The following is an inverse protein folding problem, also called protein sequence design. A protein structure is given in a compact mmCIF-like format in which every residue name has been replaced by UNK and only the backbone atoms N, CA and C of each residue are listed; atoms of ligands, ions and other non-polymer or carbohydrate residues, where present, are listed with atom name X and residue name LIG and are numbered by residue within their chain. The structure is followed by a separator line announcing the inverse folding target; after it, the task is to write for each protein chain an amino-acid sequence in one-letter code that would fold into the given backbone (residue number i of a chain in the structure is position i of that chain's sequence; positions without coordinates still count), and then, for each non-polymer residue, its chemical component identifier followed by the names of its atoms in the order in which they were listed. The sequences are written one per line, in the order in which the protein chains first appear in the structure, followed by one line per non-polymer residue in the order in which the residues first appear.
data_IF_870704119680
#
_entry.id   IF_870704119680
#
_cell.length_a   1.000
_cell.length_b   1.000
_cell.length_c   1.000
_cell.angle_alpha   90.00
_cell.angle_beta   90.00
_cell.angle_gamma   90.00
#
_symmetry.space_group_name_H-M   'P 1'
#
loop_
_entity.id
_entity.type
_entity.pdbx_description
1 polymer ?
#
# COMPACT_ATOMS: atom_id res chain seq x y z
N UNK A 1 18.01 -5.39 15.31
CA UNK A 1 17.26 -6.76 14.72
C UNK A 1 16.87 -7.87 16.10
N UNK A 2 18.08 -7.99 16.26
CA UNK A 2 18.16 -9.24 17.35
C UNK A 2 17.80 -8.83 18.99
N UNK A 3 18.18 -7.70 19.40
CA UNK A 3 17.69 -7.27 20.49
C UNK A 3 16.19 -6.97 20.93
N UNK A 4 15.69 -6.92 19.60
CA UNK A 4 14.13 -6.75 19.67
C UNK A 4 13.38 -8.10 18.89
N UNK A 5 14.02 -9.48 19.05
CA UNK A 5 13.58 -10.98 18.82
C UNK A 5 13.01 -10.41 16.85
N UNK A 6 13.60 -9.42 15.91
CA UNK A 6 13.27 -9.13 14.63
C UNK A 6 14.08 -9.48 13.63
N UNK A 7 13.62 -9.90 12.15
CA UNK A 7 14.64 -10.41 11.63
C UNK A 7 13.94 -9.94 10.16
N UNK A 8 13.17 -8.87 9.57
CA UNK A 8 12.72 -8.16 8.63
C UNK A 8 13.21 -6.37 8.79
N UNK A 9 14.15 -6.24 8.02
CA UNK A 9 14.45 -4.86 7.91
C UNK A 9 13.70 -4.37 6.72
N UNK A 10 13.20 -2.90 7.08
CA UNK A 10 12.19 -2.60 5.86
C UNK A 10 13.00 -1.55 5.00
N UNK A 11 13.23 -1.15 3.96
CA UNK A 11 13.75 -0.14 3.02
C UNK A 11 12.95 0.38 2.76
N UNK A 12 12.77 1.49 2.93
CA UNK A 12 11.75 2.61 1.96
C UNK A 12 12.81 3.07 0.62
N UNK A 13 12.19 3.19 -0.14
CA UNK A 13 12.30 4.02 -1.68
C UNK A 13 13.06 5.02 -0.97
N UNK A 14 14.01 5.87 -1.65
CA UNK A 14 14.49 7.08 -1.35
C UNK A 14 13.99 8.14 -2.03
N UNK A 15 13.78 9.36 -1.11
CA UNK A 15 12.53 10.57 -1.67
C UNK A 15 13.31 11.76 -2.06
N UNK A 16 14.48 11.65 -2.00
CA UNK A 16 15.63 13.01 -1.99
C UNK A 16 15.65 13.32 -3.60
N UNK A 17 15.50 14.48 -3.80
CA UNK A 17 15.82 14.53 -5.67
C UNK A 17 17.12 15.33 -5.89
N UNK A 18 17.67 15.40 -4.56
CA UNK A 18 19.44 15.66 -5.15
C UNK A 18 20.10 14.74 -5.93
N UNK A 19 21.33 15.65 -6.49
CA UNK A 19 22.11 14.53 -7.40
C UNK A 19 22.82 13.38 -6.78
N UNK A 20 22.59 12.94 -5.37
CA UNK A 20 23.35 12.54 -4.32
C UNK A 20 22.06 10.95 -4.57
N UNK A 21 21.02 10.94 -5.15
CA UNK A 21 20.24 10.10 -5.35
C UNK A 21 19.89 9.59 -7.19
N UNK A 22 19.85 7.99 -6.97
CA UNK A 22 19.59 7.73 -8.54
C UNK A 22 18.33 6.57 -8.63
N UNK A 23 17.97 6.50 -9.36
CA UNK A 23 16.43 5.73 -9.78
C UNK A 23 17.43 4.96 -10.71
N UNK A 24 18.54 4.29 -11.04
CA UNK A 24 18.79 3.59 -12.00
C UNK A 24 18.68 2.71 -11.65
N UNK A 25 18.13 1.53 -11.82
CA UNK A 25 17.54 -0.21 -11.68
C UNK A 25 18.88 -0.82 -10.94
N UNK A 26 19.87 -0.56 -11.98
CA UNK A 26 21.18 -1.02 -12.10
C UNK A 26 21.66 -1.18 -10.54
N UNK A 27 21.82 0.33 -10.16
CA UNK A 27 22.20 0.63 -8.70
C UNK A 27 21.47 0.10 -7.66
N UNK A 28 20.11 0.32 -8.08
CA UNK A 28 19.22 0.23 -7.33
C UNK A 28 18.98 -1.19 -6.34
N UNK A 29 19.06 -1.76 -7.86
CA UNK A 29 19.28 -3.33 -7.58
C UNK A 29 20.63 -3.83 -6.98
N UNK A 30 21.91 -3.37 -6.84
CA UNK A 30 23.07 -3.88 -6.95
C UNK A 30 23.25 -3.48 -5.33
N UNK A 31 22.53 -2.70 -4.95
CA UNK A 31 22.96 -1.98 -3.46
C UNK A 31 21.62 -2.65 -2.25
N UNK A 32 20.51 -2.90 -3.01
CA UNK A 32 19.72 -4.22 -2.40
C UNK A 32 20.35 -5.50 -2.69
N UNK A 33 21.10 -5.74 -3.22
CA UNK A 33 22.36 -7.47 -3.07
C UNK A 33 22.97 -7.38 -2.31
N UNK A 34 23.66 -6.08 -2.13
CA UNK A 34 24.73 -6.11 -0.78
C UNK A 34 23.67 -5.71 0.15
N UNK A 35 23.09 -5.42 0.82
CA UNK A 35 22.18 -5.71 1.89
C UNK A 35 22.06 -6.73 2.69
N UNK A 36 21.23 -7.64 0.96
CA UNK A 36 21.04 -8.80 1.75
C UNK A 36 22.14 -9.52 2.06
N UNK A 37 23.10 -9.64 0.84
CA UNK A 37 24.98 -10.36 1.40
C UNK A 37 24.80 -9.89 2.73
N UNK A 38 24.83 -8.67 3.09
CA UNK A 38 25.38 -8.07 4.38
C UNK A 38 24.58 -9.35 5.62
N UNK A 39 23.30 -9.32 5.12
CA UNK A 39 22.21 -9.78 6.23
C UNK A 39 22.47 -10.91 6.32
N UNK A 40 22.62 -11.78 4.96
CA UNK A 40 23.09 -13.23 5.08
C UNK A 40 24.07 -13.53 6.51
N UNK A 41 25.50 -12.58 5.83
CA UNK A 41 26.58 -12.80 6.29
C UNK A 41 26.72 -12.32 8.00
N UNK A 42 25.66 -11.56 7.91
CA UNK A 42 25.43 -11.53 9.80
C UNK A 42 24.91 -12.68 10.65
N UNK A 43 23.71 -13.12 10.24
CA UNK A 43 22.73 -14.42 10.03
C UNK A 43 23.93 -15.45 10.24
N UNK A 44 24.96 -15.73 9.26
CA UNK A 44 26.13 -16.80 9.55
C UNK A 44 26.68 -16.26 10.84
N UNK A 45 26.87 -15.24 11.03
CA UNK A 45 28.14 -15.10 12.01
C UNK A 45 27.55 -15.40 13.19
N UNK A 46 26.30 -14.65 13.85
CA UNK A 46 25.73 -14.98 14.86
C UNK A 46 24.91 -16.13 14.81
N UNK A 47 24.73 -16.92 14.17
CA UNK A 47 23.67 -18.29 13.95
C UNK A 47 22.74 -18.30 14.35
N UNK A 48 21.97 -16.95 13.87
CA UNK A 48 20.64 -16.76 14.38
C UNK A 48 20.11 -16.83 12.83
N UNK A 49 18.30 -16.44 13.24
CA UNK A 49 17.27 -16.63 11.81
C UNK A 49 18.24 -15.64 10.48
N UNK A 50 17.82 -16.25 9.13
CA UNK A 50 18.27 -15.12 8.54
C UNK A 50 17.28 -14.02 8.78
N UNK A 51 17.78 -13.10 8.68
CA UNK A 51 17.80 -11.09 8.57
C UNK A 51 17.26 -11.09 6.94
N UNK A 52 15.99 -10.69 6.79
CA UNK A 52 15.34 -10.22 5.45
C UNK A 52 15.33 -8.48 5.31
N UNK A 53 15.60 -8.24 4.17
CA UNK A 53 15.43 -7.23 3.67
C UNK A 53 14.25 -6.82 2.93
N UNK A 54 13.18 -5.76 3.34
CA UNK A 54 11.97 -5.79 2.63
C UNK A 54 12.08 -4.52 1.86
N UNK A 55 11.87 -4.50 0.23
CA UNK A 55 11.97 -3.27 -0.10
C UNK A 55 10.64 -2.57 -0.25
N UNK A 56 10.17 -1.47 0.55
CA UNK A 56 8.93 -0.39 -0.06
C UNK A 56 8.86 0.56 -1.04
N UNK A 57 8.23 0.70 -1.85
CA UNK A 57 8.12 1.92 -3.19
C UNK A 57 7.39 3.08 -2.70
N UNK A 58 7.94 3.70 -2.15
CA UNK A 58 7.11 4.80 -1.11
C UNK A 58 6.23 5.77 -2.47
N UNK A 59 4.67 6.06 -2.43
CA UNK A 59 3.97 6.88 -3.32
C UNK A 59 4.65 7.79 -4.27
N UNK A 60 5.70 8.40 -3.16
CA UNK A 60 6.06 9.94 -3.47
C UNK A 60 8.03 10.10 -4.10
N UNK A 61 8.23 8.16 -3.99
CA UNK A 61 9.65 8.13 -4.95
C UNK A 61 10.09 8.17 -5.85
N UNK A 62 10.92 8.04 -6.78
CA UNK A 62 10.79 8.28 -8.39
C UNK A 62 10.60 6.73 -8.20
N UNK A 63 10.94 5.74 -7.96
CA UNK A 63 10.67 4.56 -7.98
C UNK A 63 9.42 4.22 -7.61
N UNK A 64 7.78 4.25 -7.63
CA UNK A 64 7.09 4.20 -6.73
C UNK A 64 5.41 3.14 -7.51
N UNK A 65 6.11 2.93 -8.01
CA UNK A 65 4.86 1.57 -8.38
C UNK A 65 5.56 -0.07 -7.85
N UNK A 66 4.98 -0.68 -7.53
CA UNK A 66 4.89 -2.06 -7.13
C UNK A 66 6.16 -2.61 -8.21
N UNK A 67 5.20 -2.53 -9.10
CA UNK A 67 5.90 -3.10 -10.58
C UNK A 67 7.55 -2.93 -10.69
N UNK A 68 7.93 -1.30 -10.78
CA UNK A 68 9.30 -0.69 -10.40
C UNK A 68 10.08 -1.29 -9.01
N UNK A 69 8.98 -1.84 -8.56
CA UNK A 69 10.04 -2.19 -6.87
C UNK A 69 9.94 -3.73 -6.91
N UNK A 70 9.15 -4.30 -7.67
CA UNK A 70 9.40 -5.78 -7.76
C UNK A 70 10.90 -5.65 -9.00
N UNK A 71 10.73 -4.84 -9.62
CA UNK A 71 12.16 -5.34 -11.16
C UNK A 71 13.37 -5.12 -10.03
N UNK A 72 13.11 -4.23 -9.07
CA UNK A 72 14.63 -4.12 -8.14
C UNK A 72 15.19 -5.12 -7.16
N UNK A 73 13.85 -6.04 -6.47
CA UNK A 73 14.07 -6.75 -5.91
C UNK A 73 14.53 -7.96 -7.03
N UNK A 74 13.82 -8.27 -8.02
CA UNK A 74 14.08 -9.79 -8.91
C UNK A 74 15.33 -9.04 -9.86
N UNK A 75 16.03 -8.26 -10.21
CA UNK A 75 17.58 -8.24 -10.19
C UNK A 75 18.49 -8.37 -9.11
N UNK A 76 18.01 -7.40 -7.83
CA UNK A 76 19.11 -7.87 -6.72
C UNK A 76 18.79 -9.39 -6.30
N UNK A 77 18.05 -10.34 -6.70
CA UNK A 77 18.09 -11.97 -7.07
C UNK A 77 18.89 -12.39 -5.87
N UNK A 78 18.19 -11.99 -3.85
CA UNK A 78 18.74 -12.59 -3.14
C UNK A 78 17.41 -13.09 -2.68
N UNK A 79 17.57 -14.47 -2.30
CA UNK A 79 16.36 -15.05 -1.49
C UNK A 79 15.65 -14.41 -0.22
N UNK A 80 16.93 -13.66 0.68
CA UNK A 80 16.31 -12.68 1.90
C UNK A 80 16.23 -11.29 1.44
N UNK A 81 15.83 -11.00 -0.14
CA UNK A 81 15.44 -9.93 -0.45
C UNK A 81 14.17 -9.94 -0.88
N UNK A 82 12.84 -9.18 -0.68
CA UNK A 82 11.93 -9.28 -0.73
C UNK A 82 10.99 -7.62 -0.59
N UNK A 83 9.87 -7.95 -1.35
CA UNK A 83 8.95 -6.70 -0.93
C UNK A 83 7.85 -6.55 0.28
N UNK A 84 8.15 -5.58 0.39
CA UNK A 84 7.06 -4.88 2.02
C UNK A 84 5.91 -4.18 0.35
N UNK A 85 4.91 -4.25 0.70
CA UNK A 85 3.65 -3.93 -0.05
C UNK A 85 2.83 -3.30 0.83
N UNK A 86 2.50 -1.80 0.65
CA UNK A 86 1.74 -1.12 0.60
C UNK A 86 0.67 -0.76 0.35
N UNK A 87 -0.76 -1.37 0.42
CA UNK A 87 -1.72 -0.35 -0.15
C UNK A 87 -2.33 0.68 -0.25
N UNK A 88 -1.72 1.65 0.39
CA UNK A 88 -2.27 3.02 0.27
C UNK A 88 -1.01 3.47 -0.62
N UNK A 89 0.24 2.82 -1.00
CA UNK A 89 1.25 3.26 -1.63
C UNK A 89 0.84 3.33 -3.24
N UNK A 90 0.54 1.75 -3.05
CA UNK A 90 0.12 1.11 -4.11
C UNK A 90 -1.13 2.27 -5.06
N UNK A 91 -2.30 2.44 -4.16
CA UNK A 91 -3.36 3.05 -4.70
C UNK A 91 -3.01 4.33 -4.73
N UNK A 92 -2.08 5.35 -3.98
CA UNK A 92 -1.69 6.65 -4.15
C UNK A 92 -0.85 6.81 -5.71
N UNK A 93 -0.41 5.82 -6.25
CA UNK A 93 0.22 6.03 -7.15
C UNK A 93 -0.88 5.57 -8.89
N UNK A 94 -1.38 4.45 -8.58
CA UNK A 94 -2.36 3.64 -9.49
C UNK A 94 -4.08 4.28 -9.83
N UNK A 95 -4.48 4.54 -8.60
CA UNK A 95 -5.82 4.79 -8.43
C UNK A 95 -6.19 6.67 -7.82
N UNK A 96 -5.48 6.92 -6.71
CA UNK A 96 -6.56 7.88 -6.12
C UNK A 96 -5.59 9.21 -6.25
N UNK A 97 -6.11 10.40 -6.20
CA UNK A 97 -6.28 11.71 -6.08
C UNK A 97 -6.34 12.20 -5.18
N UNK A 98 -6.21 12.82 -4.06
CA UNK A 98 -6.77 13.69 -3.14
C UNK A 98 -6.76 15.48 -3.65
N UNK A 99 -6.58 15.41 -4.67
CA UNK A 99 -6.93 16.47 -5.33
C UNK A 99 -7.63 16.79 -6.04
N UNK A 100 -8.91 15.72 -6.66
CA UNK A 100 -10.26 15.91 -7.19
C UNK A 100 -10.71 15.50 -6.39
N UNK A 101 -12.01 15.77 -6.17
CA UNK A 101 -13.59 16.01 -5.57
C UNK A 101 -14.12 14.72 -5.93
N UNK A 102 -13.57 13.78 -6.94
CA UNK A 102 -14.08 12.34 -7.11
C UNK A 102 -13.35 11.59 -6.38
N UNK A 103 -11.94 11.78 -5.53
CA UNK A 103 -10.92 11.19 -5.51
C UNK A 103 -10.15 10.18 -6.38
N UNK A 104 -10.48 10.14 -7.50
CA UNK A 104 -9.99 9.34 -8.79
C UNK A 104 -9.94 10.50 -9.89
N UNK A 105 -9.28 9.79 -11.07
CA UNK A 105 -8.81 10.81 -12.21
C UNK A 105 -8.05 11.29 -12.59
N UNK A 106 -6.81 11.06 -11.22
CA UNK A 106 -5.71 11.34 -11.97
C UNK A 106 -5.18 10.66 -12.93
N UNK A 107 -5.56 9.63 -13.75
CA UNK A 107 -4.64 9.36 -14.76
C UNK A 107 -5.80 8.88 -16.36
N UNK A 108 -7.26 8.53 -15.31
CA UNK A 108 -8.59 8.09 -16.13
C UNK A 108 -9.67 8.55 -15.39
N UNK A 109 -10.53 9.27 -17.16
CA UNK A 109 -11.69 9.83 -16.94
C UNK A 109 -12.88 9.62 -15.71
N UNK A 110 -12.81 8.10 -15.52
CA UNK A 110 -14.06 7.41 -14.73
C UNK A 110 -13.41 6.58 -13.91
N UNK A 111 -14.67 6.05 -12.88
CA UNK A 111 -14.20 5.73 -11.87
C UNK A 111 -13.91 3.75 -12.66
N UNK A 112 -14.89 3.44 -13.19
CA UNK A 112 -15.23 1.90 -14.21
C UNK A 112 -13.68 2.35 -14.63
N UNK A 113 -12.99 3.00 -15.60
CA UNK A 113 -11.78 2.53 -16.19
C UNK A 113 -10.64 2.93 -15.17
N UNK A 114 -10.54 3.47 -14.00
CA UNK A 114 -8.98 3.39 -13.44
C UNK A 114 -9.63 1.96 -12.30
N UNK A 115 -10.83 1.45 -11.91
CA UNK A 115 -10.83 0.35 -11.26
C UNK A 115 -10.41 -1.24 -12.67
N UNK A 116 -10.51 -0.68 -13.91
CA UNK A 116 -10.32 -1.79 -14.53
C UNK A 116 -8.92 -1.75 -14.69
N UNK A 117 -8.27 -0.56 -15.20
CA UNK A 117 -6.89 -0.58 -15.02
C UNK A 117 -5.72 -1.02 -13.69
N UNK A 118 -6.60 -0.42 -12.42
CA UNK A 118 -6.23 -1.00 -11.46
C UNK A 118 -6.39 -2.56 -11.27
N UNK A 119 -6.81 -2.98 -11.59
CA UNK A 119 -7.65 -4.65 -11.51
C UNK A 119 -6.61 -5.28 -12.36
N UNK A 120 -6.68 -4.83 -13.89
CA UNK A 120 -5.36 -4.92 -14.56
C UNK A 120 -4.26 -4.98 -14.25
N UNK A 121 -3.40 -4.06 -13.63
CA UNK A 121 -2.18 -4.06 -12.86
C UNK A 121 -2.33 -5.41 -11.39
N UNK A 122 -3.28 -5.30 -10.80
CA UNK A 122 -3.12 -5.99 -9.66
C UNK A 122 -3.52 -7.73 -10.22
N UNK A 123 -4.31 -7.55 -11.21
CA UNK A 123 -3.67 -9.40 -11.97
C UNK A 123 -2.32 -9.75 -12.69
N UNK A 124 -1.66 -8.78 -12.99
CA UNK A 124 -0.28 -8.98 -13.42
C UNK A 124 0.50 -8.64 -11.82
N UNK A 125 -0.14 -8.34 -10.70
CA UNK A 125 0.84 -8.81 -9.80
C UNK A 125 0.79 -10.12 -8.90
N UNK A 126 -0.10 -10.47 -9.20
CA UNK A 126 -0.84 -11.55 -8.55
C UNK A 126 0.43 -12.90 -9.45
N UNK A 127 0.14 -12.78 -10.75
CA UNK A 127 0.46 -13.80 -11.58
C UNK A 127 2.05 -13.45 -12.02
N UNK A 128 2.75 -12.34 -11.13
CA UNK A 128 4.26 -12.21 -11.51
C UNK A 128 5.23 -12.05 -10.11
N UNK A 129 4.26 -11.75 -9.16
CA UNK A 129 4.89 -12.17 -7.82
C UNK A 129 5.07 -13.11 -7.39
N UNK A 130 6.12 -13.49 -7.01
CA UNK A 130 6.22 -15.04 -6.30
C UNK A 130 5.55 -15.24 -4.74
N UNK A 131 5.16 -16.26 -4.84
CA UNK A 131 4.58 -16.09 -2.65
C UNK A 131 5.41 -16.09 -1.26
N UNK A 132 7.17 -16.35 -2.11
CA UNK A 132 8.33 -16.10 -1.09
C UNK A 132 8.72 -14.74 -1.53
N UNK A 133 8.24 -14.11 -2.43
CA UNK A 133 8.90 -12.60 -2.28
C UNK A 133 8.23 -11.61 -1.66
N UNK A 134 6.92 -11.56 -1.01
CA UNK A 134 5.98 -10.70 -0.38
C UNK A 134 6.51 -10.90 1.28
N UNK A 135 7.25 -10.23 1.61
CA UNK A 135 7.80 -10.63 2.78
C UNK A 135 6.91 -9.82 4.39
N UNK A 136 6.15 -8.73 4.10
CA UNK A 136 5.00 -8.05 4.95
C UNK A 136 3.85 -7.49 3.88
N UNK A 137 2.50 -6.83 4.33
CA UNK A 137 1.71 -6.22 3.70
C UNK A 137 1.32 -5.03 4.56
N UNK A 138 0.72 -4.21 4.67
CA UNK A 138 0.73 -3.36 5.07
C UNK A 138 -0.65 -2.73 4.01
N UNK A 139 -1.77 -2.60 5.28
CA UNK A 139 -3.27 -2.19 4.75
C UNK A 139 -3.03 -0.89 5.73
N UNK A 140 -3.24 0.48 4.64
CA UNK A 140 -4.06 1.81 5.12
C UNK A 140 -5.13 2.21 4.02
N UNK A 141 -6.42 2.56 4.49
CA UNK A 141 -7.47 3.67 3.69
C UNK A 141 -7.02 4.78 3.42
N UNK A 142 -7.68 5.71 2.63
CA UNK A 142 -7.74 7.22 3.01
C UNK A 142 -8.39 8.13 2.88
N UNK A 143 -8.62 9.33 3.50
CA UNK A 143 -9.85 9.88 3.36
C UNK A 143 -10.41 10.66 1.98
N UNK A 144 -10.94 11.19 1.44
CA UNK A 144 -11.55 12.07 0.34
C UNK A 144 -11.65 13.19 0.31
N UNK A 145 -10.65 13.58 0.28
CA UNK A 145 -10.12 15.16 0.34
C UNK A 145 -10.80 15.97 -0.08
N UNK A 146 -11.73 17.45 0.10
CA UNK A 146 -12.50 18.38 0.05
C UNK A 146 -10.89 19.54 -0.98
N UNK A 147 -11.08 19.29 -2.11
CA UNK A 147 -9.97 20.10 -3.06
C UNK A 147 -10.32 21.96 -2.62
N UNK A 148 -11.06 21.89 -2.15
CA UNK A 148 -11.10 23.34 -2.00
C UNK A 148 -10.40 23.59 -0.33
N UNK A 149 -9.90 22.86 0.36
CA UNK A 149 -9.63 23.19 1.69
C UNK A 149 -8.51 22.37 1.91
N UNK A 150 -7.91 21.30 1.14
CA UNK A 150 -6.59 20.15 0.96
C UNK A 150 -6.26 20.82 -0.52
N UNK A 151 -5.24 21.37 -0.29
CA UNK A 151 -4.30 21.88 -1.32
C UNK A 151 -3.08 21.47 -1.61
N UNK A 152 -2.18 21.12 -2.98
CA UNK A 152 -0.87 20.85 -3.14
C UNK A 152 -0.24 21.61 -2.53
N UNK A 153 1.02 20.61 -1.62
CA UNK A 153 2.18 21.98 -1.07
C UNK A 153 2.16 22.92 -2.18
N UNK A 154 2.60 24.28 -1.73
CA UNK A 154 3.39 25.68 -2.34
C UNK A 154 4.79 24.97 -2.29
N UNK A 155 5.60 24.61 -1.52
CA UNK A 155 6.95 24.16 -1.23
C UNK A 155 7.59 22.95 -2.16
N UNK A 156 7.99 23.09 -3.57
CA UNK A 156 8.78 22.18 -4.40
C UNK A 156 9.44 21.16 -4.30
N UNK A 157 9.76 21.64 -2.74
CA UNK A 157 10.60 20.13 -1.98
C UNK A 157 9.39 18.98 -0.97
N UNK A 158 8.48 19.43 -1.13
CA UNK A 158 7.49 18.83 -0.18
C UNK A 158 6.89 17.90 -1.82
N UNK A 159 6.64 16.29 -1.03
CA UNK A 159 6.07 15.76 -2.51
C UNK A 159 4.58 16.02 -2.43
N UNK A 160 4.06 16.28 -3.42
CA UNK A 160 2.42 16.70 -3.62
C UNK A 160 1.61 15.18 -2.27
N UNK A 161 1.76 13.97 -2.38
CA UNK A 161 1.43 13.56 -1.73
C UNK A 161 1.77 12.97 -0.03
N UNK A 162 2.61 13.40 0.09
CA UNK A 162 3.14 13.25 1.35
C UNK A 162 2.40 14.00 2.51
N UNK A 163 1.52 15.11 2.46
CA UNK A 163 0.89 15.46 3.63
C UNK A 163 -0.59 14.65 3.58
N UNK A 164 -1.34 14.35 2.85
CA UNK A 164 -2.33 13.29 2.96
C UNK A 164 -2.11 11.72 3.32
N UNK A 165 -0.31 11.64 2.93
CA UNK A 165 0.06 10.47 3.53
C UNK A 165 0.61 10.25 4.92
N UNK A 166 0.52 11.35 5.44
CA UNK A 166 0.98 11.67 6.55
C UNK A 166 -0.11 11.96 8.26
N UNK A 167 -1.35 12.53 7.36
CA UNK A 167 -2.38 12.85 8.32
C UNK A 167 -3.63 12.74 7.91
N UNK A 168 -4.29 12.15 6.87
CA UNK A 168 -5.04 11.15 6.61
C UNK A 168 -5.18 10.10 5.98
N UNK A 169 -4.47 9.44 6.58
CA UNK A 169 -4.44 7.74 6.20
C UNK A 169 -5.61 6.85 7.25
N UNK A 170 -6.43 6.45 6.71
CA UNK A 170 -7.48 5.51 7.44
C UNK A 170 -7.68 4.29 7.84
N UNK A 171 -8.14 3.68 8.58
CA UNK A 171 -8.14 2.46 8.85
C UNK A 171 -8.88 1.97 7.22
N UNK A 172 -9.01 0.44 6.62
CA UNK A 172 -9.43 -0.08 5.94
C UNK A 172 -11.18 -0.17 5.73
N UNK A 173 -11.35 0.54 5.00
CA UNK A 173 -12.72 0.27 4.67
C UNK A 173 -13.77 1.45 5.37
N UNK A 174 -12.72 2.49 6.37
CA UNK A 174 -13.19 3.52 7.05
C UNK A 174 -14.09 4.34 6.39
N UNK A 175 -15.87 4.11 5.97
CA UNK A 175 -16.09 4.87 5.42
C UNK A 175 -17.12 5.99 6.11
N UNK A 176 -16.99 5.92 7.26
CA UNK A 176 -17.64 6.86 8.57
C UNK A 176 -16.92 7.78 8.37
N UNK A 177 -15.58 7.92 8.50
CA UNK A 177 -14.51 8.75 8.33
C UNK A 177 -14.20 9.06 6.71
N UNK A 178 -14.78 8.97 6.00
CA UNK A 178 -14.32 9.25 4.47
C UNK A 178 -13.27 8.33 3.63
N UNK A 179 -12.75 7.23 4.34
CA UNK A 179 -12.55 5.95 3.02
C UNK A 179 -12.58 5.77 2.20
N UNK A 180 -12.13 6.01 1.13
CA UNK A 180 -12.53 5.65 -0.64
C UNK A 180 -11.57 4.86 -1.05
N UNK A 181 -10.48 4.55 -0.53
CA UNK A 181 -9.60 3.77 -1.81
C UNK A 181 -9.93 2.26 -1.82
N UNK A 182 -9.86 1.48 -2.77
CA UNK A 182 -9.78 0.33 -3.05
C UNK A 182 -9.11 -0.42 -2.40
N UNK A 183 -9.19 -0.68 -1.48
CA UNK A 183 -7.96 -1.60 -0.37
C UNK A 183 -8.12 -2.84 -0.48
N UNK A 184 -9.48 -3.21 -0.84
CA UNK A 184 -9.87 -5.02 -0.91
C UNK A 184 -9.43 -5.08 -2.02
N UNK A 185 -9.22 -4.54 -2.85
CA UNK A 185 -8.52 -5.09 -4.15
C UNK A 185 -6.61 -5.47 -4.30
N UNK A 186 -6.39 -4.37 -3.36
CA UNK A 186 -4.78 -5.08 -3.01
C UNK A 186 -5.10 -6.23 -2.58
N UNK A 187 -5.16 -6.50 -1.42
CA UNK A 187 -5.51 -7.54 -0.54
C UNK A 187 -5.68 -8.28 -0.84
N UNK A 188 -6.62 -8.85 -1.73
CA UNK A 188 -7.04 -9.97 -2.24
C UNK A 188 -6.42 -10.47 -3.59
N UNK A 189 -5.65 -9.11 -4.41
CA UNK A 189 -4.27 -9.39 -5.02
C UNK A 189 -2.59 -10.19 -3.98
N UNK A 190 -2.51 -9.51 -3.26
CA UNK A 190 -1.52 -10.08 -2.43
C UNK A 190 -2.45 -11.17 -1.66
N UNK A 191 -3.14 -11.46 -1.22
CA UNK A 191 -3.36 -12.73 -0.09
C UNK A 191 -3.20 -13.92 -1.72
N UNK A 192 -3.56 -13.82 -3.00
CA UNK A 192 -3.91 -14.04 -4.35
C UNK A 192 -2.41 -14.58 -4.61
N UNK A 193 -1.32 -13.79 -4.26
CA UNK A 193 0.01 -14.56 -4.68
C UNK A 193 0.70 -15.58 -3.66
N UNK A 194 0.18 -15.99 -2.92
CA UNK A 194 0.16 -17.01 -1.82
C UNK A 194 0.56 -16.85 -0.17
N UNK A 195 0.62 -15.24 -0.19
CA UNK A 195 0.75 -14.60 0.98
C UNK A 195 -0.02 -15.42 2.37
N UNK A 196 0.32 -15.41 3.25
CA UNK A 196 -0.11 -16.26 4.49
C UNK A 196 -0.04 -15.36 5.79
N UNK A 197 1.21 -14.60 5.74
CA UNK A 197 1.85 -13.43 7.20
C UNK A 197 0.56 -12.82 7.30
N UNK A 198 0.95 -12.10 8.59
CA UNK A 198 -0.05 -11.00 9.26
C UNK A 198 -0.20 -9.72 8.26
N UNK A 199 -1.57 -9.27 8.41
CA UNK A 199 -1.85 -7.88 7.59
C UNK A 199 -1.60 -7.10 8.51
N UNK A 200 -0.69 -5.99 8.56
CA UNK A 200 -0.38 -4.64 9.25
C UNK A 200 -1.39 -3.44 8.91
N UNK A 201 -1.74 -2.95 9.93
CA UNK A 201 -2.56 -1.76 9.83
C UNK A 201 -1.46 -0.62 9.69
N UNK A 202 -1.28 0.36 8.68
CA UNK A 202 -0.65 1.20 8.79
C UNK A 202 -1.22 2.58 8.09
N UNK A 203 -1.40 2.80 9.31
CA UNK A 203 -2.15 4.65 9.50
C UNK A 203 -1.44 5.71 9.99
N UNK A 204 -1.51 6.78 9.46
CA UNK A 204 -1.81 8.28 9.86
C UNK A 204 -2.61 9.23 9.43
N UNK A 205 -3.06 9.34 10.77
CA UNK A 205 -4.24 10.45 11.38
C UNK A 205 -4.15 11.41 12.15
N UNK A 206 -4.55 12.74 12.00
CA UNK A 206 -4.65 13.94 12.92
C UNK A 206 -5.24 13.54 14.50
N UNK A 207 -6.24 12.73 14.47
CA UNK A 207 -6.87 11.75 15.71
C UNK A 207 -5.94 11.35 16.24
N UNK A 208 -4.86 10.67 16.11
CA UNK A 208 -3.36 9.54 16.94
C UNK A 208 -2.80 10.53 17.49
N UNK A 209 -2.82 11.62 17.27
CA UNK A 209 -2.07 13.10 18.01
C UNK A 209 -2.46 13.81 18.82
N UNK A 210 -3.68 13.21 18.72
CA UNK A 210 -4.88 14.08 19.93
C UNK A 210 -5.21 13.73 21.48
N UNK A 211 -4.32 14.24 22.50
CA UNK A 211 -4.40 13.77 23.99
C UNK A 211 -6.14 13.38 24.29
N UNK A 212 -5.05 12.18 24.59
CA UNK A 212 -7.04 11.76 25.91
C UNK A 212 -6.74 10.25 25.90
N UNK A 213 -7.35 9.32 27.41
CA UNK A 213 -7.11 8.81 27.47
C UNK A 213 -7.79 7.17 26.43
N UNK A 214 -8.82 7.77 26.23
CA UNK A 214 -9.74 6.71 24.89
C UNK A 214 -9.42 6.86 23.92
N UNK A 215 -8.20 7.49 23.36
CA UNK A 215 -7.59 7.30 21.75
C UNK A 215 -6.78 5.90 21.75
N UNK A 216 -6.26 5.61 22.69
CA UNK A 216 -5.81 4.40 22.18
C UNK A 216 -6.98 3.28 21.63
N UNK A 217 -7.83 3.36 22.60
CA UNK A 217 -8.98 2.00 23.06
C UNK A 217 -9.29 2.47 21.57
N UNK A 218 -10.33 3.24 21.54
CA UNK A 218 -10.49 3.98 19.86
C UNK A 218 -10.43 4.23 18.90
N UNK A 219 -8.56 3.79 18.96
CA UNK A 219 -7.64 3.72 17.83
C UNK A 219 -8.08 1.76 17.45
N UNK A 220 -7.64 1.61 18.21
CA UNK A 220 -7.49 -0.34 18.50
C UNK A 220 -9.18 -0.85 18.24
N UNK A 221 -10.12 -0.41 18.77
CA UNK A 221 -11.35 -0.74 17.98
C UNK A 221 -11.97 -0.54 16.40
N UNK A 222 -10.94 0.77 15.90
CA UNK A 222 -11.34 1.56 14.54
C UNK A 222 -10.76 0.17 13.71
N UNK A 223 -9.29 -0.25 14.44
CA UNK A 223 -8.00 -0.99 13.68
C UNK A 223 -9.18 -2.46 13.38
N UNK A 224 -9.56 -2.59 14.68
CA UNK A 224 -9.84 -3.82 14.59
C UNK A 224 -11.28 -4.49 14.14
N UNK A 225 -11.48 -3.17 13.71
CA UNK A 225 -13.54 -3.25 13.11
C UNK A 225 -13.04 -2.98 11.36
N UNK A 226 -11.53 -2.18 10.90
CA UNK A 226 -11.28 -2.16 9.51
C UNK A 226 -10.64 -3.30 8.86
N UNK A 227 -9.41 -4.23 10.27
CA UNK A 227 -9.18 -5.61 9.86
C UNK A 227 -10.44 -6.64 9.21
N UNK A 228 -11.42 -6.42 10.01
CA UNK A 228 -12.40 -7.46 10.29
C UNK A 228 -13.33 -7.40 8.94
N UNK A 229 -13.33 -6.18 9.02
CA UNK A 229 -14.19 -5.36 7.16
C UNK A 229 -13.53 -5.79 5.80
N UNK A 230 -12.02 -5.61 5.71
CA UNK A 230 -11.00 -5.72 4.67
C UNK A 230 -11.14 -7.56 4.76
N UNK A 231 -10.52 -8.34 5.61
CA UNK A 231 -10.89 -9.81 5.50
C UNK A 231 -12.79 -10.09 4.91
N UNK A 232 -13.21 -9.76 5.19
CA UNK A 232 -14.77 -10.19 4.63
C UNK A 232 -15.05 -10.26 3.34
N UNK A 233 -14.37 -8.32 3.20
CA UNK A 233 -15.06 -8.11 1.49
C UNK A 233 -13.78 -8.85 1.09
N UNK A 234 -12.81 -8.71 1.56
CA UNK A 234 -11.41 -9.58 0.67
C UNK A 234 -11.93 -10.85 -0.07
N UNK A 235 -12.50 -11.78 1.15
CA UNK A 235 -13.26 -13.54 0.87
C UNK A 235 -14.65 -13.01 -0.37
N UNK A 236 -15.31 -12.00 -0.25
CA UNK A 236 -16.17 -12.00 -1.23
C UNK A 236 -16.16 -12.06 -2.12
N UNK A 237 -14.73 -10.97 -2.20
CA UNK A 237 -14.63 -10.48 -3.95
C UNK A 237 -14.55 -11.70 -5.01
N UNK A 238 -14.79 -11.50 -6.27
CA UNK A 238 -14.71 -12.21 -7.09
C UNK A 238 -12.86 -12.39 -7.89
N UNK A 239 -12.13 -13.91 -7.91
CA UNK A 239 -11.18 -14.17 -8.42
C UNK A 239 -10.61 -13.03 -9.39
N UNK A 240 -10.60 -11.45 -9.75
CA UNK A 240 -10.79 -10.87 -10.95
C UNK A 240 -9.19 -11.30 -11.83
N UNK A 241 -8.08 -11.79 -11.03
CA UNK A 241 -7.08 -12.52 -11.68
C UNK A 241 -7.30 -12.98 -12.60
N UNK A 242 -8.74 -14.04 -12.35
CA UNK A 242 -8.54 -15.57 -13.53
C UNK A 242 -9.23 -14.93 -15.03
N UNK A 243 -10.17 -14.21 -14.72
CA UNK A 243 -11.19 -13.84 -16.19
C UNK A 243 -11.15 -12.49 -16.85
N UNK A 244 -11.98 -11.87 -17.60
CA UNK A 244 -12.45 -10.64 -18.02
C UNK A 244 -13.63 -10.66 -17.30
N UNK A 245 -14.49 -11.76 -16.82
CA UNK A 245 -15.62 -11.88 -16.50
C UNK A 245 -15.38 -11.87 -14.99
N UNK A 246 -14.57 -12.06 -14.23
CA UNK A 246 -14.43 -11.78 -12.85
C UNK A 246 -14.26 -10.42 -12.81
N UNK A 247 -13.31 -10.10 -13.70
CA UNK A 247 -12.54 -8.40 -12.57
C UNK A 247 -13.65 -7.82 -13.37
N UNK A 248 -14.58 -7.52 -14.20
CA UNK A 248 -16.06 -6.77 -14.26
C UNK A 248 -16.54 -7.07 -12.86
N UNK A 249 -16.63 -7.85 -12.82
CA UNK A 249 -17.93 -8.38 -11.74
C UNK A 249 -17.07 -7.82 -10.06
N UNK A 250 -15.92 -8.23 -10.40
CA UNK A 250 -14.98 -7.56 -8.76
C UNK A 250 -15.20 -5.81 -9.22
N UNK A 251 -15.33 -5.20 -10.06
CA UNK A 251 -15.10 -3.52 -10.36
C UNK A 251 -16.66 -3.16 -9.92
N UNK A 252 -17.45 -4.37 -10.35
CA UNK A 252 -18.94 -3.92 -10.06
C UNK A 252 -19.31 -3.36 -8.44
N UNK A 253 -18.93 -4.97 -7.62
CA UNK A 253 -19.16 -4.69 -6.39
C UNK A 253 -18.23 -3.63 -5.38
N UNK A 254 -17.03 -2.97 -6.18
CA UNK A 254 -16.13 -2.18 -5.39
C UNK A 254 -17.10 -0.31 -6.05
N UNK A 255 -17.49 -0.71 -6.88
CA UNK A 255 -18.16 0.46 -7.59
C UNK A 255 -19.46 0.63 -6.84
N UNK A 256 -20.25 -0.10 -6.60
CA UNK A 256 -21.45 -0.23 -5.64
C UNK A 256 -20.95 0.14 -4.39
N UNK A 257 -20.37 -0.24 -3.25
CA UNK A 257 -19.48 0.34 -2.32
C UNK A 257 -19.26 1.51 -2.27
N UNK A 258 -18.36 2.52 -3.02
CA UNK A 258 -18.09 3.49 -3.43
C UNK A 258 -18.73 4.45 -3.88
N UNK A 259 -20.04 3.80 -4.42
CA UNK A 259 -21.34 5.05 -4.47
C UNK A 259 -21.78 5.53 -2.78
N UNK A 260 -22.11 6.81 -3.04
CA UNK A 260 -22.71 7.41 -1.67
C UNK A 260 -23.75 6.52 -1.05
N UNK A 261 -24.16 5.95 0.27
CA UNK A 261 -25.62 5.79 0.50
C UNK A 261 -26.92 6.11 0.26
N UNK A 262 -27.71 6.35 -0.49
CA UNK A 262 -28.70 7.82 -0.42
C UNK A 262 -29.47 7.29 0.53
N UNK A 263 -29.55 5.99 1.33
CA UNK A 263 -30.57 5.89 2.56
C UNK A 263 -29.71 6.20 3.82
N UNK A 264 -28.49 6.52 4.24
CA UNK A 264 -27.98 7.41 5.44
C UNK A 264 -28.17 8.73 5.99
N UNK A 265 -28.94 9.38 5.34
CA UNK A 265 -29.14 10.72 5.72
C UNK A 265 -30.85 10.91 5.69
N UNK A 266 -31.40 10.01 6.17
CA UNK A 266 -32.98 9.63 6.21
C UNK A 266 -32.97 8.78 7.93
N UNK A 267 -32.32 9.64 8.97
CA UNK A 267 -33.10 9.28 10.15
C UNK A 267 -32.20 10.16 11.51
#
# INVERSE_FOLDING_TARGET
MRAFDTDLVFMCANIRTDKGVTSDLKTVARDLAELGDMAAAYARADGGRMLKIGYEGLSWATRNTWSASREAVRFANRPNVGLIVDAFNILAVEFADPYNVAGHERIYQTLEESLDILTGSLASLVSTVPDDRIFFFQCGDAELMNPTTFLPPTDSETPALLPWSRSHRLYPLEQSRGAYMPVELVAAAVLATGYRCPISLEVFNVSLNQPGQSVPAEHASRGLNGLRLLCETTWSLPAFWQSHGERKNAIAQVVQRLQPDEHKHKL
#
